data_IF_059080946560
#
_entry.id   IF_059080946560
#
_cell.length_a   1.000
_cell.length_b   1.000
_cell.length_c   1.000
_cell.angle_alpha   90.00
_cell.angle_beta   90.00
_cell.angle_gamma   90.00
#
_symmetry.space_group_name_H-M   'P 1'
#
loop_
_entity.id
_entity.type
_entity.pdbx_description
1 polymer ?
#
# COMPACT_ATOMS: atom_id res chain seq x y z
N UNK A 1 -22.19 -32.46 -34.49
CA UNK A 1 -20.37 -32.02 -34.56
C UNK A 1 -20.82 -30.27 -34.17
N UNK A 2 -21.05 -29.38 -34.81
CA UNK A 2 -21.15 -28.52 -34.55
C UNK A 2 -21.22 -28.36 -33.02
N UNK A 3 -22.29 -28.30 -32.40
CA UNK A 3 -22.22 -28.57 -31.32
C UNK A 3 -21.16 -28.83 -30.02
N UNK A 4 -20.73 -29.73 -30.23
CA UNK A 4 -19.36 -29.87 -29.64
C UNK A 4 -18.61 -29.43 -29.60
N UNK A 5 -18.16 -28.92 -30.94
CA UNK A 5 -17.08 -28.01 -31.63
C UNK A 5 -17.06 -26.57 -30.71
N UNK A 6 -18.63 -26.12 -30.46
CA UNK A 6 -18.76 -24.97 -29.96
C UNK A 6 -18.68 -24.85 -28.57
N UNK A 7 -19.16 -26.13 -27.43
CA UNK A 7 -18.96 -26.19 -26.79
C UNK A 7 -17.35 -26.75 -26.03
N UNK A 8 -16.65 -27.18 -26.52
CA UNK A 8 -15.40 -27.72 -26.65
C UNK A 8 -14.42 -25.85 -26.59
N UNK A 9 -14.37 -25.24 -27.75
CA UNK A 9 -14.34 -23.98 -27.18
C UNK A 9 -14.84 -23.29 -26.75
N UNK A 10 -16.03 -22.98 -26.30
CA UNK A 10 -16.92 -22.42 -24.98
C UNK A 10 -15.63 -22.72 -23.75
N UNK A 11 -16.04 -24.01 -23.32
CA UNK A 11 -14.86 -24.55 -21.91
C UNK A 11 -13.37 -23.62 -22.03
N UNK A 12 -12.46 -24.07 -23.29
CA UNK A 12 -11.11 -23.65 -23.53
C UNK A 12 -11.25 -22.26 -23.48
N UNK A 13 -12.17 -21.50 -24.14
CA UNK A 13 -11.80 -19.48 -23.97
C UNK A 13 -12.23 -19.24 -22.10
N UNK A 14 -13.06 -19.75 -21.54
CA UNK A 14 -13.73 -19.66 -20.52
C UNK A 14 -12.80 -19.88 -19.60
N UNK A 15 -12.26 -21.32 -19.23
CA UNK A 15 -11.16 -21.59 -18.64
C UNK A 15 -9.80 -21.31 -18.76
N UNK A 16 -9.57 -20.83 -19.53
CA UNK A 16 -8.29 -19.89 -20.12
C UNK A 16 -8.18 -17.98 -19.55
N UNK A 17 -9.67 -17.54 -19.55
CA UNK A 17 -10.02 -16.30 -19.40
C UNK A 17 -10.07 -16.13 -17.82
N UNK A 18 -10.42 -17.22 -17.81
CA UNK A 18 -11.11 -17.58 -15.92
C UNK A 18 -9.56 -17.56 -15.03
N UNK A 19 -8.61 -18.17 -15.70
CA UNK A 19 -7.45 -18.46 -15.21
C UNK A 19 -6.54 -17.13 -14.96
N UNK A 20 -6.89 -16.62 -15.98
CA UNK A 20 -5.58 -15.34 -16.01
C UNK A 20 -6.68 -14.41 -15.06
N UNK A 21 -7.74 -14.35 -14.67
CA UNK A 21 -8.00 -13.23 -14.15
C UNK A 21 -7.75 -14.38 -12.57
N UNK A 22 -8.12 -15.27 -12.36
CA UNK A 22 -7.44 -15.69 -10.97
C UNK A 22 -5.96 -15.72 -10.10
N UNK A 23 -5.55 -15.97 -11.73
CA UNK A 23 -3.69 -15.96 -11.70
C UNK A 23 -3.32 -14.09 -11.11
N UNK A 24 -3.99 -13.57 -12.02
CA UNK A 24 -3.39 -12.13 -11.86
C UNK A 24 -4.26 -11.12 -11.15
N UNK A 25 -5.60 -10.73 -10.55
CA UNK A 25 -6.41 -10.31 -9.85
C UNK A 25 -6.32 -10.97 -8.47
N UNK A 26 -6.57 -12.61 -8.09
CA UNK A 26 -6.52 -13.42 -7.03
C UNK A 26 -5.38 -13.63 -6.47
N UNK A 27 -5.14 -12.34 -5.13
CA UNK A 27 -3.66 -12.22 -4.54
C UNK A 27 -3.48 -13.50 -4.44
N UNK A 28 -4.26 -14.23 -3.73
CA UNK A 28 -3.92 -16.01 -3.33
C UNK A 28 -3.50 -16.76 -3.87
N UNK A 29 -3.26 -16.52 -5.52
CA UNK A 29 -2.33 -17.29 -6.63
C UNK A 29 -0.84 -16.72 -6.34
N UNK A 30 -0.82 -15.61 -6.09
CA UNK A 30 0.56 -15.08 -5.63
C UNK A 30 1.81 -15.80 -4.72
N UNK A 31 0.91 -16.68 -4.07
CA UNK A 31 1.65 -17.37 -3.08
C UNK A 31 2.16 -18.84 -3.82
N UNK A 32 1.61 -19.23 -4.63
CA UNK A 32 2.00 -20.19 -5.28
C UNK A 32 2.42 -21.07 -6.57
N UNK A 33 2.00 -18.83 -6.90
CA UNK A 33 2.59 -18.98 -8.30
C UNK A 33 3.08 -17.16 -8.77
N UNK A 34 4.18 -17.38 -9.54
CA UNK A 34 4.85 -16.08 -10.17
C UNK A 34 4.47 -15.75 -11.21
N UNK A 35 3.71 -14.16 -10.19
CA UNK A 35 2.97 -13.64 -11.64
C UNK A 35 3.87 -12.64 -11.85
N UNK A 36 3.99 -12.63 -13.62
CA UNK A 36 4.54 -11.31 -13.75
C UNK A 36 3.70 -9.94 -14.19
N UNK A 37 4.04 -8.75 -13.48
CA UNK A 37 3.97 -7.23 -13.32
C UNK A 37 3.06 -7.26 -14.47
N UNK A 38 3.76 -7.26 -15.70
CA UNK A 38 3.42 -6.85 -16.82
C UNK A 38 1.93 -7.36 -17.81
N UNK A 39 1.73 -8.60 -16.92
CA UNK A 39 0.76 -9.37 -17.41
C UNK A 39 -0.68 -9.05 -16.55
N UNK A 40 -0.30 -8.53 -15.20
CA UNK A 40 -1.09 -8.35 -14.39
C UNK A 40 -1.92 -6.53 -14.59
N UNK A 41 -0.62 -5.84 -15.44
CA UNK A 41 -0.77 -4.34 -15.58
C UNK A 41 -1.78 -4.55 -17.39
N UNK A 42 -1.84 -5.42 -17.95
CA UNK A 42 -2.61 -5.74 -18.85
C UNK A 42 -3.77 -5.96 -18.86
N UNK A 43 -3.98 -7.25 -17.48
CA UNK A 43 -5.11 -7.62 -17.63
C UNK A 43 -6.06 -6.53 -16.69
N UNK A 44 -5.58 -6.03 -15.70
CA UNK A 44 -6.56 -4.46 -14.68
C UNK A 44 -6.92 -3.70 -16.05
N UNK A 45 -5.83 -3.20 -17.40
CA UNK A 45 -6.31 -1.99 -18.46
C UNK A 45 -7.65 -2.67 -18.96
N UNK A 46 -7.75 -4.11 -19.16
CA UNK A 46 -8.52 -4.79 -20.03
C UNK A 46 -9.74 -5.80 -18.87
N UNK A 47 -9.67 -5.68 -17.85
CA UNK A 47 -10.44 -6.40 -17.29
C UNK A 47 -11.70 -6.36 -17.57
N UNK A 48 -12.83 -5.35 -17.55
CA UNK A 48 -14.06 -5.72 -18.20
C UNK A 48 -14.39 -6.16 -19.75
N UNK A 49 -13.48 -6.01 -20.40
CA UNK A 49 -13.19 -6.94 -21.89
C UNK A 49 -13.11 -8.22 -21.96
N UNK A 50 -12.18 -8.47 -21.02
CA UNK A 50 -11.82 -10.03 -20.98
C UNK A 50 -13.10 -10.58 -20.23
N UNK A 51 -13.42 -10.25 -18.89
CA UNK A 51 -14.30 -11.03 -18.35
C UNK A 51 -15.85 -11.42 -18.87
N UNK A 52 -16.51 -9.67 -20.00
CA UNK A 52 -16.92 -10.21 -21.00
C UNK A 52 -16.96 -11.00 -22.07
N UNK A 53 -15.22 -11.19 -22.29
CA UNK A 53 -15.37 -12.35 -23.58
C UNK A 53 -15.37 -13.82 -22.63
N UNK A 54 -14.94 -13.41 -21.79
CA UNK A 54 -15.20 -14.99 -20.83
C UNK A 54 -16.32 -14.99 -20.78
N UNK A 55 -17.51 -14.64 -19.67
CA UNK A 55 -18.66 -14.58 -19.62
C UNK A 55 -19.35 -15.56 -20.69
N UNK A 56 -19.21 -14.44 -22.11
CA UNK A 56 -20.10 -14.94 -23.60
C UNK A 56 -19.27 -16.27 -23.85
N UNK A 57 -18.06 -16.80 -23.55
CA UNK A 57 -17.58 -18.08 -24.07
C UNK A 57 -18.26 -18.76 -22.86
N UNK A 58 -18.57 -18.70 -21.62
CA UNK A 58 -19.52 -19.31 -20.75
C UNK A 58 -21.47 -19.46 -21.40
N UNK A 59 -21.61 -18.15 -21.73
CA UNK A 59 -22.76 -18.90 -22.43
C UNK A 59 -23.28 -19.59 -23.85
N UNK A 60 -21.60 -18.84 -24.84
CA UNK A 60 -21.73 -19.96 -25.63
C UNK A 60 -21.58 -21.70 -25.40
N UNK A 61 -20.83 -22.09 -24.27
CA UNK A 61 -20.65 -23.10 -23.64
C UNK A 61 -21.70 -23.56 -23.13
N UNK A 62 -23.10 -22.83 -22.50
CA UNK A 62 -24.21 -23.13 -22.49
C UNK A 62 -25.02 -23.25 -23.18
N UNK A 63 -25.11 -22.43 -24.35
CA UNK A 63 -26.07 -22.80 -25.14
C UNK A 63 -25.63 -24.14 -26.19
N UNK A 64 -24.50 -24.28 -26.37
CA UNK A 64 -24.13 -25.35 -27.28
C UNK A 64 -24.32 -26.55 -26.09
N UNK A 65 -24.40 -26.90 -25.37
CA UNK A 65 -24.90 -28.03 -24.25
C UNK A 65 -26.38 -28.44 -24.17
N UNK A 66 -27.39 -26.76 -24.15
CA UNK A 66 -28.71 -27.12 -24.00
C UNK A 66 -29.57 -27.16 -25.24
N UNK A 67 -29.11 -26.85 -25.94
CA UNK A 67 -29.67 -26.19 -27.14
C UNK A 67 -29.13 -26.88 -28.44
N UNK A 68 -28.14 -27.00 -28.36
CA UNK A 68 -27.27 -27.90 -29.88
C UNK A 68 -26.89 -29.26 -29.53
N UNK A 69 -27.29 -29.52 -28.71
CA UNK A 69 -26.74 -31.13 -28.06
C UNK A 69 -25.42 -31.67 -27.88
N UNK A 70 -24.60 -30.40 -27.65
CA UNK A 70 -22.73 -30.47 -27.48
C UNK A 70 -22.54 -30.94 -26.54
N UNK A 71 -21.47 -31.28 -25.99
CA UNK A 71 -21.00 -32.04 -25.01
C UNK A 71 -21.47 -33.13 -24.06
N UNK A 72 -21.68 -33.36 -22.62
CA UNK A 72 -21.86 -34.24 -22.03
C UNK A 72 -21.84 -33.72 -20.54
N UNK A 73 -22.72 -34.15 -20.11
CA UNK A 73 -22.64 -33.66 -18.64
C UNK A 73 -21.95 -34.06 -17.65
N UNK A 74 -21.26 -35.00 -17.76
CA UNK A 74 -19.72 -35.17 -16.53
C UNK A 74 -18.75 -33.99 -16.62
N UNK A 75 -18.78 -33.40 -17.91
CA UNK A 75 -17.97 -32.40 -18.29
C UNK A 75 -18.73 -30.92 -17.88
N UNK A 76 -19.55 -30.53 -18.29
CA UNK A 76 -20.62 -29.53 -18.28
C UNK A 76 -20.71 -28.71 -17.26
N UNK A 77 -21.04 -29.97 -15.78
CA UNK A 77 -21.35 -29.57 -14.41
C UNK A 77 -20.52 -29.24 -14.27
N UNK A 78 -18.62 -29.67 -13.94
CA UNK A 78 -17.39 -29.33 -13.33
C UNK A 78 -17.18 -28.41 -14.12
N UNK A 79 -16.56 -27.76 -15.18
CA UNK A 79 -16.46 -26.97 -16.14
C UNK A 79 -17.20 -25.73 -15.78
N UNK A 80 -18.30 -25.58 -15.39
CA UNK A 80 -19.30 -24.39 -15.17
C UNK A 80 -19.40 -24.06 -13.64
N UNK A 81 -18.73 -25.00 -12.75
CA UNK A 81 -18.44 -25.10 -10.89
C UNK A 81 -16.85 -24.54 -11.16
N UNK A 82 -15.47 -25.08 -11.83
CA UNK A 82 -14.39 -23.94 -12.53
C UNK A 82 -14.80 -22.79 -13.20
N UNK A 83 -15.33 -22.46 -13.59
CA UNK A 83 -15.61 -21.33 -14.01
C UNK A 83 -16.17 -20.43 -13.04
N UNK A 84 -17.10 -20.79 -12.48
CA UNK A 84 -17.90 -20.20 -11.02
C UNK A 84 -16.49 -19.59 -9.98
N UNK A 85 -15.52 -20.61 -10.01
CA UNK A 85 -14.51 -20.26 -9.06
C UNK A 85 -13.38 -18.94 -9.23
N UNK A 86 -12.95 -19.47 -10.86
CA UNK A 86 -11.92 -18.75 -11.25
C UNK A 86 -12.65 -17.53 -11.64
N UNK A 87 -13.69 -17.08 -12.16
CA UNK A 87 -14.28 -15.61 -12.00
C UNK A 87 -14.97 -14.88 -10.40
N UNK A 88 -15.69 -15.72 -9.56
CA UNK A 88 -16.40 -15.15 -8.99
C UNK A 88 -15.36 -15.44 -7.82
N UNK A 89 -13.94 -15.97 -7.11
CA UNK A 89 -13.20 -15.70 -6.15
C UNK A 89 -12.64 -14.29 -6.42
N UNK A 90 -11.84 -14.08 -7.10
CA UNK A 90 -10.92 -13.36 -7.72
C UNK A 90 -12.42 -11.70 -7.75
N UNK A 91 -13.00 -11.81 -8.03
CA UNK A 91 -14.66 -10.97 -8.10
C UNK A 91 -14.81 -10.06 -6.92
N UNK A 92 -15.08 -11.26 -6.33
CA UNK A 92 -16.05 -10.85 -4.73
C UNK A 92 -14.62 -10.19 -3.84
N UNK A 93 -13.67 -11.69 -4.05
CA UNK A 93 -12.64 -10.58 -3.12
C UNK A 93 -12.12 -9.02 -3.52
N UNK A 94 -11.83 -8.68 -4.54
CA UNK A 94 -11.56 -7.35 -5.33
C UNK A 94 -12.50 -6.38 -5.41
N UNK A 95 -13.83 -6.49 -5.91
CA UNK A 95 -14.78 -5.53 -5.67
C UNK A 95 -16.09 -5.67 -4.52
N UNK A 96 -15.70 -6.70 -3.83
CA UNK A 96 -16.49 -6.59 -3.09
C UNK A 96 -15.84 -6.48 -1.27
N UNK A 97 -14.75 -7.53 -1.42
CA UNK A 97 -14.02 -7.83 -0.08
C UNK A 97 -13.26 -6.73 0.21
N UNK A 98 -12.34 -5.74 -0.80
CA UNK A 98 -11.81 -4.65 -0.48
C UNK A 98 -12.52 -3.50 0.36
N UNK A 99 -13.79 -3.47 0.20
CA UNK A 99 -14.65 -2.06 0.28
C UNK A 99 -13.75 -0.66 0.93
N UNK A 100 -13.74 -0.21 -0.85
CA UNK A 100 -13.58 1.05 -0.77
C UNK A 100 -14.18 2.15 -0.15
N UNK A 101 -13.37 2.82 0.49
CA UNK A 101 -13.60 4.27 1.12
C UNK A 101 -13.01 5.12 0.92
N UNK A 102 -12.64 5.10 -0.62
CA UNK A 102 -11.83 6.50 -0.73
C UNK A 102 -12.86 7.88 -0.77
N UNK A 103 -14.15 7.93 -0.33
CA UNK A 103 -15.52 8.84 -0.27
C UNK A 103 -15.96 9.36 0.99
N UNK A 104 -15.80 8.00 1.49
CA UNK A 104 -17.32 7.55 2.47
C UNK A 104 -16.69 7.01 3.72
N UNK A 105 -15.04 7.52 3.96
CA UNK A 105 -14.27 7.08 5.43
C UNK A 105 -15.20 8.30 5.84
N UNK A 106 -15.67 7.55 7.78
CA UNK A 106 -15.84 8.24 9.09
C UNK A 106 -14.89 8.53 9.95
N UNK A 107 -14.83 9.68 10.37
CA UNK A 107 -13.58 9.63 11.06
C UNK A 107 -14.48 10.08 12.76
N UNK A 108 -13.97 9.62 13.90
CA UNK A 108 -14.30 9.69 15.08
C UNK A 108 -14.05 10.49 15.95
N UNK A 109 -13.92 11.16 17.43
CA UNK A 109 -13.07 11.37 17.73
C UNK A 109 -12.21 10.70 18.55
N UNK A 110 -11.05 10.72 19.64
CA UNK A 110 -10.43 10.10 19.85
C UNK A 110 -11.20 9.17 21.28
N UNK A 111 -11.97 10.26 21.93
CA UNK A 111 -12.63 9.32 22.80
C UNK A 111 -13.28 7.84 22.60
N UNK A 112 -14.46 7.80 21.04
CA UNK A 112 -14.58 7.07 20.37
C UNK A 112 -14.04 6.02 20.22
N UNK A 113 -13.01 6.20 19.64
CA UNK A 113 -11.60 5.27 19.08
C UNK A 113 -11.13 4.86 19.94
N UNK A 114 -11.13 5.00 21.43
CA UNK A 114 -10.27 4.66 22.88
C UNK A 114 -10.66 2.95 23.13
N UNK A 115 -12.44 3.04 22.57
CA UNK A 115 -12.92 1.37 22.90
C UNK A 115 -12.58 0.71 21.76
N UNK A 116 -12.19 0.83 21.20
CA UNK A 116 -11.43 0.19 19.84
C UNK A 116 -10.36 -0.45 19.37
N UNK A 117 -8.79 0.92 19.41
CA UNK A 117 -7.81 1.12 19.29
C UNK A 117 -7.19 0.71 20.57
N UNK A 118 -6.14 0.11 20.86
CA UNK A 118 -5.55 -0.27 22.05
C UNK A 118 -3.93 1.14 22.20
N UNK A 119 -3.75 1.60 23.28
CA UNK A 119 -2.65 2.97 23.28
C UNK A 119 -1.58 2.30 22.67
N UNK A 120 -1.03 0.96 22.71
CA UNK A 120 -0.05 0.96 21.83
C UNK A 120 -0.01 0.24 20.50
N UNK A 121 -1.32 0.44 19.98
CA UNK A 121 -1.59 0.18 18.74
C UNK A 121 -0.48 1.24 17.39
N UNK A 122 -0.17 0.84 16.70
CA UNK A 122 0.47 1.93 15.60
C UNK A 122 -0.90 2.62 14.84
N UNK A 123 -0.37 3.63 14.31
CA UNK A 123 -1.41 4.69 13.74
C UNK A 123 -0.77 4.96 12.58
N UNK A 124 -1.26 5.50 11.19
CA UNK A 124 -0.40 6.05 10.26
C UNK A 124 -1.83 7.57 10.34
N UNK A 125 -0.62 8.81 10.38
CA UNK A 125 -1.23 10.05 10.78
C UNK A 125 -0.85 10.83 9.45
N UNK A 126 -1.81 11.70 8.88
CA UNK A 126 -1.64 12.76 7.98
C UNK A 126 -1.88 14.11 9.09
N UNK A 127 -1.46 14.87 8.73
CA UNK A 127 -1.40 16.50 9.59
C UNK A 127 -1.53 17.43 8.73
N UNK A 128 -1.93 18.39 8.98
CA UNK A 128 -2.44 20.13 7.76
C UNK A 128 -2.85 21.15 9.12
N UNK A 129 -1.69 22.09 9.39
CA UNK A 129 -2.20 22.98 10.01
C UNK A 129 -2.59 23.11 11.32
N UNK A 130 -2.20 21.61 12.22
CA UNK A 130 -2.43 21.34 13.43
C UNK A 130 -3.29 20.44 13.48
N UNK A 131 -4.70 20.71 11.96
CA UNK A 131 -5.39 19.33 11.81
C UNK A 131 -5.10 17.92 11.93
N UNK A 132 -5.19 16.89 12.57
CA UNK A 132 -4.48 15.76 12.23
C UNK A 132 -5.57 14.34 12.48
N UNK A 133 -5.31 13.60 11.62
CA UNK A 133 -5.92 12.33 11.44
C UNK A 133 -5.26 11.05 11.40
N UNK A 134 -5.75 9.89 12.31
CA UNK A 134 -5.00 8.89 12.65
C UNK A 134 -5.80 7.78 12.01
N UNK A 135 -5.18 6.87 11.49
CA UNK A 135 -5.32 5.51 10.92
C UNK A 135 -4.96 4.37 11.29
N UNK A 136 -5.45 3.79 12.32
CA UNK A 136 -4.90 2.79 13.13
C UNK A 136 -4.82 1.48 11.88
N UNK A 137 -3.36 0.47 11.74
CA UNK A 137 -3.47 -0.62 10.96
C UNK A 137 -4.52 -1.29 11.04
N UNK A 138 -4.65 -1.44 12.28
CA UNK A 138 -5.86 -3.28 12.54
C UNK A 138 -7.50 -2.55 12.23
N UNK A 139 -7.77 -0.86 11.78
CA UNK A 139 -8.83 -0.62 11.12
C UNK A 139 -8.49 -0.09 9.85
N UNK A 140 -7.59 0.17 9.12
CA UNK A 140 -7.66 0.74 7.80
C UNK A 140 -6.81 -0.73 6.54
N UNK A 141 -6.67 -1.66 7.52
CA UNK A 141 -6.10 -3.28 7.11
C UNK A 141 -6.53 -3.51 6.01
N UNK A 142 -8.25 -3.23 6.03
CA UNK A 142 -9.52 -3.37 5.06
C UNK A 142 -10.39 -1.88 5.40
N UNK A 143 -10.69 -1.20 4.23
CA UNK A 143 -10.73 -1.37 2.89
C UNK A 143 -9.58 -0.72 2.42
N UNK A 144 -7.99 -0.57 2.86
CA UNK A 144 -7.05 0.31 2.50
C UNK A 144 -6.94 1.23 1.94
N UNK A 145 -8.06 2.15 1.64
CA UNK A 145 -8.11 3.27 1.53
C UNK A 145 -9.27 3.88 1.85
N UNK A 146 -8.87 5.23 2.92
CA UNK A 146 -9.87 6.11 3.88
C UNK A 146 -9.48 6.95 3.49
N UNK A 147 -10.85 7.97 2.43
CA UNK A 147 -10.55 9.45 2.34
C UNK A 147 -12.29 9.94 2.61
N UNK A 148 -12.79 11.20 3.12
CA UNK A 148 -13.99 11.62 2.92
C UNK A 148 -13.82 12.98 1.80
N UNK A 149 -14.94 13.59 1.60
CA UNK A 149 -15.16 14.69 1.06
C UNK A 149 -14.87 16.00 1.47
N UNK A 150 -14.90 15.96 2.73
CA UNK A 150 -14.63 17.09 3.38
C UNK A 150 -13.09 17.48 3.33
N UNK A 151 -12.29 16.45 2.98
CA UNK A 151 -10.67 16.35 3.39
C UNK A 151 -10.09 16.43 4.56
N UNK A 152 -8.97 17.00 4.66
CA UNK A 152 -8.46 17.14 5.94
C UNK A 152 -8.26 19.02 5.80
N UNK A 153 -8.70 19.54 6.44
CA UNK A 153 -8.77 21.33 6.82
C UNK A 153 -9.23 21.70 5.77
N UNK A 154 -9.81 21.13 4.68
CA UNK A 154 -10.25 21.80 3.31
C UNK A 154 -9.18 21.58 1.91
N UNK A 155 -8.63 20.34 2.58
CA UNK A 155 -8.06 20.09 1.29
C UNK A 155 -8.29 18.23 0.78
N UNK A 156 -8.20 17.80 -0.01
CA UNK A 156 -8.72 16.47 -0.19
C UNK A 156 -7.95 16.02 -0.51
N UNK A 157 -7.75 14.73 -0.04
CA UNK A 157 -6.82 13.80 0.86
C UNK A 157 -7.35 12.35 0.97
N UNK A 158 -6.96 11.27 0.59
CA UNK A 158 -6.95 9.69 0.77
C UNK A 158 -6.10 9.29 1.27
N UNK A 159 -5.68 8.69 2.03
CA UNK A 159 -4.91 7.63 3.14
C UNK A 159 -5.37 6.29 2.00
N UNK A 160 -3.96 6.03 1.67
CA UNK A 160 -3.47 4.39 1.37
C UNK A 160 -2.82 3.64 1.90
N UNK A 161 -2.98 1.67 2.22
CA UNK A 161 -2.45 1.28 3.55
C UNK A 161 -2.51 0.15 2.91
N UNK A 162 -1.05 -0.20 2.18
CA UNK A 162 -0.46 -1.39 2.24
C UNK A 162 0.11 -2.67 3.17
N UNK A 163 -0.73 -3.44 3.47
CA UNK A 163 -0.39 -3.84 4.86
C UNK A 163 0.35 -5.18 5.14
N UNK A 164 0.78 -5.64 3.29
CA UNK A 164 2.19 -6.74 2.74
C UNK A 164 3.49 -5.64 2.86
N UNK A 165 3.39 -4.51 2.87
CA UNK A 165 4.52 -3.53 2.80
C UNK A 165 4.62 -2.67 4.11
N UNK A 166 3.75 -2.86 5.42
CA UNK A 166 2.89 -2.35 6.39
C UNK A 166 3.30 -0.36 5.99
N UNK A 167 2.92 -0.05 4.72
CA UNK A 167 3.06 1.43 4.22
C UNK A 167 1.59 1.82 4.43
N UNK A 168 1.69 3.33 4.71
CA UNK A 168 0.56 4.37 4.87
C UNK A 168 1.35 5.23 3.97
N UNK A 169 0.39 5.59 3.07
CA UNK A 169 0.83 7.06 2.40
C UNK A 169 -0.64 7.97 1.74
N UNK A 170 -0.42 9.40 2.87
CA UNK A 170 -1.53 10.17 2.27
C UNK A 170 -1.47 10.84 0.85
N UNK A 171 -2.31 10.65 -0.33
CA UNK A 171 -2.24 11.45 -1.73
C UNK A 171 -3.15 12.51 -1.73
N UNK A 172 -2.94 13.63 -2.36
CA UNK A 172 -3.84 14.12 -2.83
C UNK A 172 -4.54 13.51 -4.24
N UNK A 173 -5.42 13.20 -4.54
CA UNK A 173 -6.36 11.74 -5.01
C UNK A 173 -6.26 12.78 -6.67
N UNK A 174 -5.20 13.37 -7.44
CA UNK A 174 -4.99 14.28 -8.17
C UNK A 174 -3.70 14.08 -8.77
N UNK A 175 -4.24 14.08 -10.30
CA UNK A 175 -2.87 13.83 -11.15
C UNK A 175 -3.07 14.93 -12.67
N UNK A 176 -2.41 15.58 -12.91
CA UNK A 176 -2.20 16.92 -13.60
C UNK A 176 -3.97 17.66 -13.82
N UNK A 177 -3.98 18.70 -12.31
CA UNK A 177 -5.44 18.53 -12.08
C UNK A 177 -6.35 18.17 -12.64
N UNK A 178 -6.31 16.86 -12.35
CA UNK A 178 -7.55 15.36 -12.95
C UNK A 178 -7.89 14.97 -11.84
N UNK A 179 -9.11 14.95 -11.38
CA UNK A 179 -8.94 13.94 -10.20
C UNK A 179 -8.99 12.23 -10.67
N UNK A 180 -8.31 11.95 -9.52
CA UNK A 180 -8.60 10.04 -9.58
C UNK A 180 -9.52 9.59 -8.79
N UNK A 181 -9.86 8.83 -9.21
CA UNK A 181 -11.31 7.53 -8.44
C UNK A 181 -10.30 6.12 -8.02
N UNK A 182 -9.97 6.14 -6.98
CA UNK A 182 -8.80 5.05 -6.52
C UNK A 182 -9.49 3.82 -6.34
N UNK A 183 -9.08 2.37 -6.63
CA UNK A 183 -9.42 1.11 -5.94
C UNK A 183 -8.51 0.74 -6.19
N UNK A 184 -8.54 -0.35 -5.10
CA UNK A 184 -7.45 -1.34 -4.90
C UNK A 184 -7.82 -2.58 -5.49
N UNK A 185 -7.09 -2.65 -6.66
CA UNK A 185 -7.22 -4.40 -7.25
C UNK A 185 -6.14 -5.51 -7.28
N UNK A 186 -4.96 -5.14 -6.65
CA UNK A 186 -4.22 -6.31 -6.55
C UNK A 186 -2.72 -5.75 -6.03
N UNK A 187 -2.06 -6.71 -5.69
CA UNK A 187 -0.59 -6.45 -5.34
C UNK A 187 0.58 -6.64 -6.30
N UNK A 188 1.93 -6.71 -6.15
CA UNK A 188 2.91 -6.89 -6.72
C UNK A 188 4.10 -6.20 -6.04
N UNK A 189 4.92 -7.20 -5.91
CA UNK A 189 6.44 -6.75 -5.08
C UNK A 189 6.18 -6.44 -3.71
N UNK A 190 5.29 -7.36 -2.96
CA UNK A 190 4.67 -6.95 -1.58
C UNK A 190 4.22 -5.26 -1.95
N UNK A 191 3.65 -4.72 -2.42
CA UNK A 191 2.58 -3.36 -2.42
C UNK A 191 1.75 -3.61 -3.54
N UNK A 192 0.60 -2.41 -2.99
CA UNK A 192 -0.41 -2.19 -3.83
C UNK A 192 -0.68 -1.63 -5.59
N UNK A 193 -1.42 -2.52 -6.30
CA UNK A 193 -1.60 -2.22 -7.84
C UNK A 193 -2.84 -1.46 -7.40
N UNK A 194 -3.13 0.52 -7.65
CA UNK A 194 -4.42 1.10 -7.45
C UNK A 194 -4.16 0.76 -8.76
N UNK A 195 -6.23 1.23 -9.13
CA UNK A 195 -6.19 1.61 -10.40
C UNK A 195 -7.14 2.85 -10.56
N UNK A 196 -7.12 3.63 -11.24
CA UNK A 196 -8.12 5.30 -11.13
C UNK A 196 -9.42 4.42 -12.18
N UNK A 197 -10.20 4.27 -12.32
CA UNK A 197 -11.61 4.33 -12.29
C UNK A 197 -12.10 5.25 -13.51
N UNK A 198 -11.56 6.55 -13.01
CA UNK A 198 -12.01 7.01 -14.11
C UNK A 198 -11.38 7.17 -15.72
N UNK A 199 -9.64 6.70 -15.51
CA UNK A 199 -9.11 6.18 -16.53
C UNK A 199 -8.64 5.35 -16.96
N UNK A 200 -9.52 4.16 -16.01
CA UNK A 200 -9.07 2.35 -16.21
C UNK A 200 -7.41 1.97 -15.71
N UNK A 201 -6.64 3.02 -15.81
CA UNK A 201 -5.28 3.12 -15.65
C UNK A 201 -4.43 2.54 -14.60
N UNK A 202 -4.31 1.45 -14.33
CA UNK A 202 -3.23 0.76 -12.86
C UNK A 202 -2.16 2.27 -12.18
N UNK A 203 -2.57 2.27 -11.04
CA UNK A 203 -1.07 3.54 -10.44
C UNK A 203 -0.55 2.56 -9.62
N UNK A 204 0.84 2.86 -9.42
CA UNK A 204 1.93 2.44 -8.60
C UNK A 204 1.55 2.80 -7.60
N UNK A 205 1.20 2.28 -6.01
CA UNK A 205 1.13 3.16 -4.66
C UNK A 205 2.22 3.55 -4.28
N UNK A 206 3.28 3.24 -4.51
CA UNK A 206 4.44 3.86 -3.58
C UNK A 206 4.76 4.98 -4.10
N UNK A 207 4.70 5.49 -5.75
CA UNK A 207 4.86 6.44 -6.02
C UNK A 207 3.75 7.25 -6.84
N UNK A 208 2.56 6.79 -6.72
CA UNK A 208 1.23 7.13 -6.95
C UNK A 208 1.13 7.75 -8.55
N UNK A 209 1.93 7.39 -9.42
CA UNK A 209 1.91 7.33 -10.82
C UNK A 209 1.59 7.03 -11.51
N UNK A 210 0.91 6.85 -12.91
CA UNK A 210 0.46 5.53 -13.76
C UNK A 210 1.36 4.96 -14.47
N UNK A 211 1.17 3.34 -14.63
CA UNK A 211 2.01 2.44 -15.33
C UNK A 211 2.60 2.72 -16.07
N UNK A 212 1.47 3.42 -17.27
CA UNK A 212 1.62 4.25 -18.30
C UNK A 212 2.69 4.80 -18.63
N UNK A 213 3.05 6.27 -17.79
CA UNK A 213 3.65 7.24 -17.81
C UNK A 213 5.41 6.91 -16.93
N UNK A 214 4.79 5.70 -16.29
CA UNK A 214 6.52 5.30 -15.42
C UNK A 214 6.66 6.34 -14.31
N UNK A 215 8.10 6.43 -14.01
CA UNK A 215 8.80 6.79 -12.40
C UNK A 215 8.17 8.50 -12.72
N UNK A 216 9.09 8.91 -14.09
CA UNK A 216 9.48 10.08 -14.33
C UNK A 216 8.23 11.02 -15.13
N UNK A 217 6.80 10.03 -15.07
CA UNK A 217 5.90 10.56 -15.39
C UNK A 217 5.10 11.54 -14.49
N UNK A 218 3.76 12.13 -14.79
CA UNK A 218 3.04 12.89 -13.73
C UNK A 218 2.43 11.77 -12.54
N UNK A 219 2.60 12.11 -11.76
CA UNK A 219 2.02 11.47 -10.24
C UNK A 219 0.95 12.20 -9.20
N UNK A 220 0.49 11.26 -8.35
CA UNK A 220 0.02 12.36 -7.12
C UNK A 220 0.61 12.49 -6.65
N UNK A 221 0.36 13.83 -6.06
CA UNK A 221 1.09 14.70 -4.63
C UNK A 221 0.86 13.97 -3.23
N UNK A 222 2.21 12.97 -2.52
CA UNK A 222 2.44 12.69 -1.53
C UNK A 222 2.02 13.89 -0.29
N UNK A 223 1.50 13.51 0.75
CA UNK A 223 1.33 14.00 1.90
C UNK A 223 2.29 13.87 2.71
N UNK A 224 2.88 14.57 3.59
CA UNK A 224 3.38 14.24 4.78
C UNK A 224 2.84 13.42 5.61
N UNK A 225 3.27 12.03 5.71
CA UNK A 225 2.67 10.88 5.94
C UNK A 225 3.96 9.84 7.65
N UNK A 226 3.23 10.00 8.59
CA UNK A 226 4.21 9.35 9.58
C UNK A 226 3.44 8.79 10.27
N UNK A 227 4.19 7.54 11.55
CA UNK A 227 3.86 6.76 12.00
C UNK A 227 4.31 7.05 13.24
N UNK A 228 3.20 6.43 14.31
CA UNK A 228 3.15 6.59 15.98
C UNK A 228 2.62 6.04 16.55
N UNK A 229 2.08 5.59 17.72
CA UNK A 229 1.47 5.10 18.58
C UNK A 229 0.18 5.87 18.80
N UNK A 230 -0.68 5.26 19.45
CA UNK A 230 -1.99 5.98 19.40
C UNK A 230 -2.02 6.55 20.49
N UNK A 231 -1.27 6.45 21.77
CA UNK A 231 -1.02 7.30 22.89
C UNK A 231 -0.19 8.18 22.68
N UNK A 232 0.66 8.52 21.44
CA UNK A 232 1.47 9.64 21.45
C UNK A 232 0.46 10.61 20.00
N UNK A 233 -0.08 10.04 19.42
CA UNK A 233 -1.35 10.57 18.56
C UNK A 233 -2.33 11.60 19.69
N UNK A 234 -2.89 10.87 20.74
CA UNK A 234 -3.85 11.70 21.80
C UNK A 234 -3.22 12.55 22.40
N UNK A 235 -1.55 12.66 22.74
CA UNK A 235 -0.92 13.15 23.25
C UNK A 235 -0.73 14.44 22.61
N UNK A 236 0.03 14.31 20.94
CA UNK A 236 -0.12 15.51 20.14
C UNK A 236 -1.00 16.25 19.95
N UNK A 237 -2.22 15.08 19.27
CA UNK A 237 -3.59 16.02 18.77
C UNK A 237 -4.82 15.67 19.66
N UNK A 238 -4.92 16.63 20.61
CA UNK A 238 -6.25 16.04 21.82
C UNK A 238 -7.59 15.80 21.05
N UNK A 239 -7.90 17.23 19.59
CA UNK A 239 -8.47 17.21 18.97
C UNK A 239 -8.63 16.47 17.37
N UNK A 240 -7.75 15.72 17.28
CA UNK A 240 -7.12 14.96 16.48
C UNK A 240 -8.40 13.74 16.25
N UNK A 241 -8.76 13.56 14.73
CA UNK A 241 -9.64 12.17 14.62
C UNK A 241 -9.50 10.86 14.09
N UNK A 242 -9.99 10.00 14.31
CA UNK A 242 -9.43 8.57 14.04
C UNK A 242 -10.30 7.91 12.81
N UNK A 243 -9.95 7.42 12.08
CA UNK A 243 -10.64 6.10 11.05
C UNK A 243 -10.91 5.32 11.83
N UNK A 244 -11.91 4.94 11.52
CA UNK A 244 -12.97 3.48 12.44
C UNK A 244 -13.91 2.64 11.37
N UNK A 245 -13.03 1.55 11.19
CA UNK A 245 -13.89 0.69 10.01
C UNK A 245 -14.99 -0.32 10.92
N UNK A 246 -16.27 0.18 11.41
CA UNK A 246 -17.11 0.02 11.94
C UNK A 246 -17.82 -1.02 11.32
N UNK A 247 -18.17 -2.36 11.98
CA UNK A 247 -18.95 -2.59 11.26
C UNK A 247 -20.76 -2.50 10.75
N UNK A 248 -20.66 -3.18 9.79
CA UNK A 248 -22.03 -3.00 9.27
C UNK A 248 -23.25 -3.42 9.80
N UNK A 249 -24.30 -1.88 9.80
CA UNK A 249 -25.76 -2.48 10.43
C UNK A 249 -26.62 -3.25 9.98
N UNK A 250 -26.25 -3.43 8.84
CA UNK A 250 -27.21 -5.14 8.19
C UNK A 250 -26.62 -6.12 8.52
N UNK A 251 -27.33 -7.09 9.06
CA UNK A 251 -26.70 -8.31 9.46
C UNK A 251 -25.60 -9.66 8.33
N UNK A 252 -26.37 -9.78 6.93
CA UNK A 252 -25.59 -10.14 6.03
C UNK A 252 -24.27 -9.39 5.54
N UNK A 253 -24.11 -8.80 5.61
CA UNK A 253 -22.84 -7.58 4.86
C UNK A 253 -22.37 -8.03 6.29
N UNK A 254 -22.58 -7.63 7.41
CA UNK A 254 -21.82 -7.98 8.78
C UNK A 254 -21.04 -9.38 8.57
N UNK A 255 -21.91 -10.17 8.43
CA UNK A 255 -21.37 -11.64 8.27
C UNK A 255 -20.52 -11.85 7.30
N UNK A 256 -20.57 -11.30 6.17
CA UNK A 256 -19.40 -11.17 4.91
C UNK A 256 -18.15 -10.33 5.43
N UNK A 257 -18.21 -9.07 6.11
CA UNK A 257 -17.04 -8.37 6.50
C UNK A 257 -16.85 -9.08 7.57
N UNK A 258 -17.19 -10.45 8.60
CA UNK A 258 -16.33 -10.68 9.41
C UNK A 258 -15.65 -12.27 8.85
N UNK A 259 -16.14 -12.99 7.99
CA UNK A 259 -15.45 -13.43 6.83
C UNK A 259 -13.91 -13.08 6.52
N UNK A 260 -14.36 -12.34 5.70
CA UNK A 260 -13.12 -10.86 5.07
C UNK A 260 -12.09 -10.67 5.62
N UNK A 261 -12.89 -9.82 7.00
CA UNK A 261 -11.63 -9.46 7.88
C UNK A 261 -10.76 -10.16 8.95
N UNK A 262 -11.61 -11.83 9.11
CA UNK A 262 -10.86 -12.64 9.10
C UNK A 262 -9.57 -13.12 8.39
N UNK A 263 -10.12 -13.64 6.84
CA UNK A 263 -9.22 -13.76 6.02
C UNK A 263 -7.92 -12.88 6.02
N UNK A 264 -8.64 -11.87 6.08
CA UNK A 264 -6.99 -10.46 5.48
C UNK A 264 -6.38 -10.74 7.02
N UNK A 265 -6.78 -10.43 7.93
CA UNK A 265 -6.17 -10.39 9.51
C UNK A 265 -4.76 -11.60 9.45
N UNK A 266 -5.90 -13.09 8.86
CA UNK A 266 -5.01 -13.97 9.21
C UNK A 266 -3.57 -14.04 7.96
N UNK A 267 -4.01 -13.67 6.82
CA UNK A 267 -2.88 -12.91 5.63
C UNK A 267 -1.80 -11.93 6.49
N UNK A 268 -2.37 -11.21 7.68
CA UNK A 268 -1.30 -10.12 7.53
C UNK A 268 -0.32 -11.10 8.65
N UNK A 269 -1.11 -11.12 9.64
CA UNK A 269 -0.56 -11.93 10.85
C UNK A 269 0.78 -12.85 10.23
N UNK A 270 0.22 -13.75 9.02
CA UNK A 270 1.66 -14.36 8.66
C UNK A 270 2.49 -13.51 7.97
N UNK A 271 2.09 -12.31 7.23
CA UNK A 271 2.58 -11.74 6.32
C UNK A 271 3.90 -10.73 7.53
N UNK A 272 3.38 -10.76 8.82
CA UNK A 272 4.73 -9.64 9.54
C UNK A 272 5.11 -10.73 10.13
N UNK A 273 4.84 -11.97 10.88
CA UNK A 273 5.87 -12.92 11.51
C UNK A 273 6.57 -13.82 10.81
N UNK A 274 6.14 -13.89 9.90
CA UNK A 274 6.90 -14.75 8.99
C UNK A 274 8.53 -14.11 8.35
N UNK A 275 9.36 -14.85 8.57
CA UNK A 275 10.62 -14.28 8.21
C UNK A 275 10.72 -14.02 6.59
N UNK A 276 9.89 -14.74 6.31
CA UNK A 276 10.23 -14.64 4.01
C UNK A 276 8.91 -13.89 4.21
N UNK A 277 9.34 -13.32 2.54
CA UNK A 277 7.65 -12.21 2.26
C UNK A 277 6.67 -13.46 1.80
N UNK A 278 5.48 -13.54 2.38
CA UNK A 278 4.53 -14.01 1.95
C UNK A 278 4.03 -14.27 0.53
N UNK A 279 4.33 -13.04 -0.26
CA UNK A 279 3.96 -13.54 -1.73
C UNK A 279 5.62 -13.71 -2.52
N UNK A 280 5.00 -14.80 -3.26
CA UNK A 280 6.59 -15.22 -4.66
C UNK A 280 6.28 -14.27 -5.76
N UNK A 281 6.48 -12.95 -5.66
CA UNK A 281 6.52 -12.07 -6.61
C UNK A 281 7.46 -11.10 -6.40
N UNK A 282 8.65 -11.08 -5.50
CA UNK A 282 9.67 -9.77 -5.95
C UNK A 282 10.95 -10.71 -7.08
N UNK A 283 11.30 -9.39 -7.60
CA UNK A 283 12.32 -9.13 -8.49
C UNK A 283 13.72 -8.86 -7.44
N UNK A 284 13.76 -7.93 -6.55
CA UNK A 284 14.98 -7.85 -6.30
C UNK A 284 15.30 -8.33 -4.52
N UNK A 285 15.90 -8.76 -4.13
CA UNK A 285 16.53 -9.50 -3.19
C UNK A 285 17.57 -8.47 -2.25
N UNK A 286 17.42 -7.86 -1.48
CA UNK A 286 19.07 -7.82 -0.27
C UNK A 286 19.19 -7.98 0.88
N UNK A 287 20.07 -8.41 1.31
CA UNK A 287 20.62 -9.33 2.50
C UNK A 287 21.00 -8.40 3.53
N UNK A 288 21.33 -7.00 3.32
CA UNK A 288 21.87 -6.59 4.22
C UNK A 288 21.13 -5.96 5.42
N UNK A 289 19.80 -6.21 5.35
CA UNK A 289 18.89 -6.57 6.58
C UNK A 289 17.78 -7.81 6.39
N UNK A 290 17.68 -7.90 8.04
CA UNK A 290 16.49 -9.17 7.73
C UNK A 290 14.92 -8.60 7.08
N UNK A 291 14.65 -9.42 6.38
CA UNK A 291 13.40 -9.20 5.51
C UNK A 291 12.19 -7.79 5.64
N UNK A 292 12.32 -8.35 7.51
CA UNK A 292 11.14 -7.72 8.47
C UNK A 292 11.50 -6.60 8.79
N UNK A 293 12.90 -5.92 8.71
CA UNK A 293 12.86 -4.98 9.62
C UNK A 293 12.05 -3.83 8.97
N UNK A 294 11.46 -3.04 9.52
CA UNK A 294 10.80 -1.78 9.55
C UNK A 294 12.49 -0.70 9.31
N UNK A 295 11.74 0.21 8.07
CA UNK A 295 12.93 0.87 7.83
C UNK A 295 11.88 2.74 7.36
N UNK A 296 12.59 3.60 8.01
CA UNK A 296 11.90 5.19 8.17
C UNK A 296 13.27 5.63 6.56
N UNK A 297 12.16 5.02 5.44
CA UNK A 297 12.83 5.24 3.96
C UNK A 297 12.27 6.91 4.06
N UNK A 298 13.35 7.17 3.23
CA UNK A 298 13.57 8.83 2.47
C UNK A 298 14.02 8.48 1.14
N UNK A 299 13.04 9.10 -0.12
CA UNK A 299 13.50 9.20 -1.62
C UNK A 299 13.60 10.96 -1.97
N UNK A 300 14.37 11.55 -2.39
CA UNK A 300 14.03 12.45 -3.33
C UNK A 300 15.39 12.22 -4.70
N UNK A 301 14.30 12.53 -5.26
CA UNK A 301 14.67 12.43 -6.79
C UNK A 301 14.77 10.83 -6.70
N UNK A 302 16.28 10.48 -7.81
CA UNK A 302 16.58 8.94 -7.91
C UNK A 302 17.49 8.62 -6.74
N UNK A 303 18.21 9.32 -5.26
CA UNK A 303 18.52 9.69 -4.21
C UNK A 303 17.45 8.68 -3.13
N UNK A 304 18.11 7.21 -2.50
CA UNK A 304 16.99 6.52 -1.58
C UNK A 304 18.11 6.25 -0.65
N UNK A 305 17.83 6.60 0.97
CA UNK A 305 18.24 6.36 2.15
C UNK A 305 17.22 5.67 2.91
N UNK A 306 17.16 4.68 3.66
CA UNK A 306 16.83 4.26 5.03
C UNK A 306 17.21 3.91 6.18
N UNK A 307 16.85 4.26 7.49
CA UNK A 307 17.36 4.50 8.64
C UNK A 307 16.49 3.83 9.18
N UNK A 308 17.21 2.52 10.50
CA UNK A 308 16.53 1.40 11.32
C UNK A 308 16.66 2.45 12.43
N UNK A 309 15.61 2.15 13.55
CA UNK A 309 15.87 2.41 14.58
C UNK A 309 16.55 1.91 15.16
N UNK A 310 17.55 0.76 15.57
CA UNK A 310 18.85 0.99 16.50
C UNK A 310 19.87 2.22 16.20
N UNK A 311 19.58 2.25 14.55
CA UNK A 311 20.75 3.38 14.35
C UNK A 311 20.54 5.08 14.82
N UNK A 312 18.99 4.97 14.89
CA UNK A 312 18.28 6.36 15.19
C UNK A 312 18.05 6.39 16.67
N UNK A 313 18.53 5.56 17.63
CA UNK A 313 19.10 5.04 19.12
C UNK A 313 20.33 5.36 19.56
N UNK A 314 21.13 4.96 18.52
CA UNK A 314 22.96 4.86 18.58
C UNK A 314 23.22 6.40 18.31
N UNK A 315 22.53 6.77 17.44
CA UNK A 315 22.45 8.33 17.36
C UNK A 315 21.75 9.59 18.53
N UNK A 316 21.39 9.16 19.44
CA UNK A 316 20.32 10.17 20.55
C UNK A 316 19.06 10.45 19.93
N UNK A 317 18.50 10.03 18.35
CA UNK A 317 17.45 10.31 18.09
C UNK A 317 17.52 11.58 17.25
N UNK A 318 18.95 11.53 16.69
CA UNK A 318 19.21 12.58 15.96
C UNK A 318 20.34 12.72 15.00
N UNK A 319 19.76 12.55 13.54
CA UNK A 319 20.61 12.30 12.14
C UNK A 319 21.06 13.66 11.48
N UNK A 320 21.34 14.15 10.89
CA UNK A 320 21.25 15.26 10.13
C UNK A 320 22.28 14.54 8.85
N UNK A 321 21.16 14.21 7.98
CA UNK A 321 21.81 13.84 6.56
C UNK A 321 21.40 14.52 5.54
N UNK A 322 22.13 14.63 4.08
CA UNK A 322 22.09 15.01 2.91
C UNK A 322 21.46 13.89 1.59
N UNK A 323 20.49 13.82 1.09
CA UNK A 323 19.53 13.38 0.26
C UNK A 323 19.19 13.85 -1.01
N UNK A 324 19.71 13.40 -2.21
CA UNK A 324 19.26 14.45 -3.38
C UNK A 324 19.75 15.60 -3.94
N UNK A 325 21.05 15.79 -2.72
CA UNK A 325 21.41 17.45 -2.57
C UNK A 325 20.51 18.29 -1.67
N UNK A 326 19.59 18.01 -1.11
CA UNK A 326 18.92 18.60 0.31
C UNK A 326 18.98 17.97 1.37
N UNK A 327 19.59 18.92 2.13
CA UNK A 327 19.61 18.26 3.92
C UNK A 327 18.32 18.70 4.40
N UNK A 328 18.56 17.30 5.15
CA UNK A 328 17.25 16.86 5.69
C UNK A 328 17.95 16.74 8.02
N UNK A 329 16.88 16.20 8.36
CA UNK A 329 16.85 15.97 9.87
C UNK A 329 16.03 14.68 10.13
N UNK A 330 16.75 13.16 10.20
CA UNK A 330 15.49 12.63 11.18
C UNK A 330 15.96 12.26 12.67
N UNK A 331 14.80 12.45 13.32
CA UNK A 331 14.48 12.61 14.45
C UNK A 331 13.38 11.67 15.14
N UNK A 332 13.96 11.12 15.99
CA UNK A 332 13.03 10.25 17.05
C UNK A 332 12.48 11.38 18.28
N UNK A 333 11.08 11.24 18.72
CA UNK A 333 10.25 11.63 19.97
C UNK A 333 10.34 10.74 20.42
N UNK A 334 10.84 10.76 21.97
CA UNK A 334 10.12 9.58 22.87
C UNK A 334 8.61 9.78 23.59
N UNK A 335 8.54 11.00 23.69
CA UNK A 335 7.13 11.60 24.03
C UNK A 335 5.99 11.13 22.98
N UNK A 336 6.15 11.36 21.79
CA UNK A 336 5.09 11.08 21.14
C UNK A 336 5.62 9.83 20.26
N UNK A 337 6.33 8.87 20.49
CA UNK A 337 6.81 7.72 19.91
C UNK A 337 6.99 7.51 18.54
N UNK A 338 7.62 9.01 17.43
CA UNK A 338 7.27 8.50 16.79
C UNK A 338 8.81 9.66 15.91
N UNK A 339 9.36 8.78 14.79
CA UNK A 339 10.49 9.20 13.50
C UNK A 339 10.13 10.19 12.94
N UNK A 340 10.06 11.35 12.77
CA UNK A 340 10.01 12.78 11.88
C UNK A 340 10.93 12.41 10.94
N UNK A 341 11.24 13.02 9.76
CA UNK A 341 12.46 13.55 8.84
C UNK A 341 11.68 14.91 8.48
N UNK A 342 12.76 15.31 8.58
CA UNK A 342 12.28 17.03 7.83
C UNK A 342 13.71 17.64 6.91
N UNK A 343 13.00 18.74 6.43
CA UNK A 343 14.17 19.26 5.44
C UNK A 343 14.52 20.20 5.90
N UNK A 344 16.04 20.27 6.35
CA UNK A 344 16.71 21.82 6.61
C UNK A 344 16.98 22.84 5.50
N UNK A 345 16.81 23.41 5.29
CA UNK A 345 17.10 24.68 4.49
C UNK A 345 18.20 25.14 5.12
N UNK A 346 18.54 25.56 6.49
CA UNK A 346 19.26 26.84 7.13
C UNK A 346 21.35 26.03 6.54
N UNK A 347 21.64 25.16 6.16
CA UNK A 347 22.73 25.00 5.82
C UNK A 347 23.54 24.33 6.99
N UNK A 348 22.95 24.16 8.03
CA UNK A 348 23.60 24.27 9.19
C UNK A 348 23.11 23.07 9.98
N UNK A 349 23.93 22.53 11.01
CA UNK A 349 23.39 20.86 11.66
C UNK A 349 22.43 21.38 12.48
N UNK A 350 21.19 20.57 12.60
CA UNK A 350 20.36 20.58 13.65
C UNK A 350 20.64 19.99 14.98
N UNK A 351 20.58 20.39 16.04
CA UNK A 351 21.27 19.79 17.38
C UNK A 351 20.15 19.40 18.31
N UNK A 352 18.85 20.39 18.31
CA UNK A 352 17.68 20.08 18.53
C UNK A 352 16.25 20.57 17.58
N UNK A 353 15.72 19.74 17.95
CA UNK A 353 14.36 19.45 17.40
C UNK A 353 13.15 18.98 18.18
N UNK A 354 12.29 19.33 18.27
CA UNK A 354 10.70 19.07 18.65
C UNK A 354 10.15 18.25 17.56
N UNK A 355 8.71 17.33 18.27
CA UNK A 355 7.39 16.55 17.09
C UNK A 355 6.92 17.27 16.21
N UNK A 356 6.94 18.88 16.57
CA UNK A 356 6.37 19.76 15.80
C UNK A 356 7.35 19.91 14.06
N UNK A 357 8.59 20.23 14.71
CA UNK A 357 9.53 20.62 13.66
C UNK A 357 10.04 22.02 14.30
N UNK A 358 9.76 22.85 14.95
CA UNK A 358 10.33 23.56 16.23
C UNK A 358 12.04 23.38 16.74
N UNK A 359 12.58 23.42 15.87
CA UNK A 359 14.75 23.98 16.34
C UNK A 359 14.97 24.58 16.23
N UNK A 360 16.16 24.51 16.66
CA UNK A 360 17.25 25.27 17.33
C UNK A 360 17.54 25.93 15.63
N UNK A 361 17.14 26.11 14.66
CA UNK A 361 17.57 26.03 13.14
C UNK A 361 16.05 27.16 12.51
N UNK A 362 15.19 26.89 13.21
CA UNK A 362 13.91 27.18 13.45
C UNK A 362 13.05 26.55 12.78
N UNK A 363 11.35 26.59 11.89
CA UNK A 363 10.79 25.66 11.86
C UNK A 363 10.78 25.07 10.71
N UNK A 364 10.93 23.73 10.39
CA UNK A 364 11.18 22.73 9.76
C UNK A 364 9.81 22.07 9.31
N UNK A 365 9.87 21.87 8.35
CA UNK A 365 9.08 21.46 6.95
C UNK A 365 9.24 19.73 6.88
N UNK A 366 8.38 18.66 7.20
CA UNK A 366 7.98 17.39 6.96
C UNK A 366 8.21 17.42 5.94
N UNK A 367 8.86 15.98 5.09
CA UNK A 367 9.93 15.33 4.10
C UNK A 367 8.48 14.35 3.76
N UNK A 368 7.93 14.60 2.90
CA UNK A 368 6.82 14.28 1.79
C UNK A 368 6.52 12.92 1.85
N UNK A 369 8.00 12.63 1.09
CA UNK A 369 8.03 10.73 0.42
C UNK A 369 8.83 9.99 1.71
N UNK A 370 8.60 10.49 2.90
CA UNK A 370 8.66 9.50 3.72
C UNK A 370 8.14 8.19 3.88
N UNK A 371 8.77 7.14 4.05
CA UNK A 371 8.13 5.70 4.01
C UNK A 371 8.13 5.29 5.01
N UNK A 372 7.30 5.79 5.96
CA UNK A 372 7.46 5.10 7.21
C UNK A 372 7.18 3.90 8.39
N UNK A 373 8.11 3.16 8.80
CA UNK A 373 7.72 2.08 9.30
C UNK A 373 7.67 0.54 8.30
N UNK A 374 7.79 1.44 6.89
CA UNK A 374 7.93 0.11 5.69
C UNK A 374 9.00 -1.48 5.93
N UNK A 375 8.61 -2.19 5.79
CA UNK A 375 9.54 -3.93 5.71
C UNK A 375 10.64 -3.66 4.56
N UNK A 376 11.93 -3.62 5.08
CA UNK A 376 12.96 -3.69 4.28
C UNK A 376 13.00 -4.30 2.62
N UNK A 377 11.97 -5.83 3.20
CA UNK A 377 12.52 -6.54 1.50
C UNK A 377 11.29 -5.46 0.47
N UNK A 378 10.34 -5.04 1.18
CA UNK A 378 9.43 -3.90 0.16
C UNK A 378 10.58 -2.73 -0.41
N UNK A 379 10.80 -2.11 0.53
CA UNK A 379 11.55 -0.93 0.21
C UNK A 379 13.11 -1.41 -0.61
N UNK A 380 13.77 -2.44 -0.88
CA UNK A 380 14.91 -2.55 -1.77
C UNK A 380 13.71 -2.73 -3.22
N UNK A 381 12.92 -3.70 -2.99
CA UNK A 381 12.25 -4.15 -4.37
C UNK A 381 11.76 -2.44 -4.92
N UNK A 382 11.49 -1.56 -4.17
CA UNK A 382 11.54 -0.20 -5.05
C UNK A 382 13.07 1.00 -5.17
N UNK A 383 13.67 0.48 -4.27
CA UNK A 383 14.68 1.52 -3.98
C UNK A 383 15.93 0.79 -3.93
N UNK A 384 16.42 0.00 -5.16
CA UNK A 384 17.79 -1.12 -5.63
C UNK A 384 18.73 -0.24 -4.56
N UNK A 385 18.71 0.84 -5.03
CA UNK A 385 20.48 1.44 -5.20
C UNK A 385 20.34 2.06 -3.72
N UNK A 386 19.53 2.18 -2.67
CA UNK A 386 19.77 2.56 -1.89
C UNK A 386 20.71 2.49 -0.74
N UNK A 387 21.07 3.51 -0.06
CA UNK A 387 21.90 3.28 1.40
C UNK A 387 20.84 3.16 2.62
N UNK A 388 21.73 2.67 3.49
CA UNK A 388 21.15 2.26 4.79
C UNK A 388 22.35 3.10 5.73
N UNK A 389 21.38 3.86 6.76
CA UNK A 389 21.93 4.43 7.78
C UNK A 389 22.90 5.86 7.51
N UNK A 390 22.77 6.61 6.26
CA UNK A 390 23.75 7.77 5.88
C UNK A 390 23.43 9.07 6.81
N UNK A 391 24.75 9.51 7.32
CA UNK A 391 25.26 10.59 7.65
C UNK A 391 26.25 11.54 6.83
N UNK A 392 25.41 12.69 7.20
CA UNK A 392 26.22 13.92 6.55
C UNK A 392 27.32 14.03 7.40
N UNK A 393 28.64 14.09 6.29
CA UNK A 393 30.04 14.99 7.26
C UNK A 393 29.63 16.14 7.30
N UNK A 394 30.33 16.69 8.49
CA UNK A 394 30.11 17.86 8.90
C UNK A 394 31.17 18.33 8.11
N UNK A 395 30.13 19.71 7.52
CA UNK A 395 31.14 20.80 6.20
C UNK A 395 32.19 21.45 7.16
N UNK A 396 32.63 21.43 8.54
CA UNK A 396 33.61 21.40 9.28
C UNK A 396 34.76 20.71 9.20
N UNK A 397 35.64 21.28 7.89
CA UNK A 397 36.86 20.54 7.99
C UNK A 397 38.12 19.60 8.37
N UNK A 398 37.20 18.60 9.03
CA UNK A 398 37.70 17.04 9.47
C UNK A 398 37.36 16.06 8.75
N UNK A 399 37.75 15.73 7.58
CA UNK A 399 37.30 14.80 6.81
C UNK A 399 37.67 12.95 7.72
N UNK A 400 36.27 13.19 8.68
CA UNK A 400 36.86 11.67 8.77
C UNK A 400 36.22 10.57 7.33
N UNK A 401 37.30 10.16 7.08
CA UNK A 401 37.42 9.16 6.23
C UNK A 401 36.63 8.02 6.42
N UNK A 402 35.24 7.60 5.58
CA UNK A 402 34.58 6.97 6.34
C UNK A 402 35.27 4.97 5.79
N UNK A 403 36.00 4.61 6.73
CA UNK A 403 36.61 3.16 7.14
C UNK A 403 35.12 2.34 6.11
N UNK A 404 35.46 2.12 5.29
CA UNK A 404 34.55 0.67 4.32
C UNK A 404 34.81 0.10 5.11
N UNK A 405 34.40 -0.85 6.18
CA UNK A 405 34.25 -2.05 6.41
C UNK A 405 33.79 -3.14 5.39
N UNK A 406 35.42 -3.28 5.10
CA UNK A 406 34.82 -4.73 4.51
C UNK A 406 34.60 -5.69 4.88
N UNK A 407 33.45 -6.47 4.51
CA UNK A 407 33.38 -7.83 5.79
C UNK A 407 33.91 -9.11 5.31
N UNK A 408 35.20 -9.35 5.25
CA UNK A 408 35.81 -10.28 5.14
C UNK A 408 34.81 -11.99 6.00
#
# INVERSE_FOLDING_TARGET
MLGNTLFLIGIVFAVVIGFAYFRDLGDVSQMFMRVKRKHMIRFIRNEYRLLAVGLGATALMALAYFALDGGTAWLFWPALLLVGVLYGFPWIYVHLGLRNQMSTAKYYSIDEAKELVSPSSSVVVIEKDGVARAHPDSQILRPHLAGNKEGLNGENVVMTYCAMANLGIGYTPEIEGKKVDLEVLAQHGNNLILRDNTTGEPIQHIYGYREKDGKAGPAMKPWPTFRMTFRGFQKAYPDGTVFLNKPSANPLVRLFDMAMDTAFTSGIVRQHNEAKPLMNNMTHYDDRLPNKTYVWGVNIGEDAVCYTDDFIGENNGLINATIGGRDIVVSYDPKYESVGVWYNESGLPVTQIDFFGKSDQGQLKRVETLKSGMFWHVWVEFFQHTDINRVSVPLNGDAVVAENIETT
#
